data_IF_117886431446
#
_entry.id   IF_117886431446
#
_cell.length_a   1.000
_cell.length_b   1.000
_cell.length_c   1.000
_cell.angle_alpha   90.00
_cell.angle_beta   90.00
_cell.angle_gamma   90.00
#
_symmetry.space_group_name_H-M   'P 1'
#
loop_
_entity.id
_entity.type
_entity.pdbx_description
1 polymer ?
#
# COMPACT_ATOMS: atom_id res chain seq x y z
N UNK A 1 -19.12 -3.52 -0.92
CA UNK A 1 -18.73 -4.81 0.46
C UNK A 1 -20.44 -4.78 1.55
N UNK A 2 -21.13 -3.77 1.54
CA UNK A 2 -22.45 -4.15 2.18
C UNK A 2 -22.48 -5.57 1.72
N UNK A 3 -23.52 -6.37 3.08
CA UNK A 3 -23.63 -5.93 4.12
C UNK A 3 -22.33 -6.21 5.25
N UNK A 4 -21.53 -6.97 4.49
CA UNK A 4 -20.42 -6.89 5.21
C UNK A 4 -19.49 -6.35 6.02
N UNK A 5 -19.18 -4.97 5.67
CA UNK A 5 -18.51 -3.86 5.87
C UNK A 5 -19.55 -3.02 6.68
N UNK A 6 -20.94 -3.70 6.79
CA UNK A 6 -21.94 -2.74 8.04
C UNK A 6 -21.58 -2.84 9.69
N UNK A 7 -20.55 -4.53 9.69
CA UNK A 7 -20.26 -4.50 10.86
C UNK A 7 -18.57 -5.18 11.26
N UNK A 8 -18.23 -5.03 10.20
CA UNK A 8 -16.74 -5.21 9.92
C UNK A 8 -15.86 -4.37 9.08
N UNK A 9 -14.98 -3.93 9.57
CA UNK A 9 -13.98 -2.35 8.68
C UNK A 9 -13.53 -3.28 7.92
N UNK A 10 -13.50 -2.97 6.44
CA UNK A 10 -13.02 -3.64 5.00
C UNK A 10 -11.67 -3.96 5.66
N UNK A 11 -10.57 -3.85 6.28
CA UNK A 11 -9.24 -4.61 6.54
C UNK A 11 -9.21 -5.77 7.44
N UNK A 12 -10.36 -5.89 8.20
CA UNK A 12 -10.72 -7.16 8.75
C UNK A 12 -11.39 -8.12 8.74
N UNK A 13 -11.89 -7.54 7.32
CA UNK A 13 -12.55 -8.79 6.69
C UNK A 13 -11.68 -9.95 6.56
N UNK A 14 -11.93 -11.23 6.62
CA UNK A 14 -11.38 -12.30 6.59
C UNK A 14 -10.93 -13.46 4.96
N UNK A 15 -9.85 -13.16 5.13
CA UNK A 15 -9.31 -13.46 3.93
C UNK A 15 -8.21 -14.92 4.12
N UNK A 16 -8.43 -16.25 3.93
CA UNK A 16 -8.16 -17.16 3.73
C UNK A 16 -7.36 -17.27 5.70
N UNK A 17 -8.40 -17.34 6.51
CA UNK A 17 -8.89 -17.57 7.21
C UNK A 17 -8.05 -16.01 8.30
N UNK A 18 -7.46 -15.25 8.13
CA UNK A 18 -7.25 -14.28 8.81
C UNK A 18 -7.41 -12.68 8.65
N UNK A 19 -7.49 -11.91 9.31
CA UNK A 19 -8.10 -10.21 8.84
C UNK A 19 -6.89 -10.16 7.83
N UNK A 20 -7.60 -9.09 6.54
CA UNK A 20 -7.00 -8.89 5.08
C UNK A 20 -5.96 -8.02 5.67
N UNK A 21 -6.12 -7.14 6.54
CA UNK A 21 -4.76 -6.39 6.60
C UNK A 21 -3.29 -6.70 7.03
N UNK A 22 -3.28 -8.40 7.79
CA UNK A 22 -2.57 -8.46 8.69
C UNK A 22 -1.79 -9.76 7.28
N UNK A 23 -2.36 -9.70 6.00
CA UNK A 23 -1.28 -10.22 5.14
C UNK A 23 -0.27 -9.07 5.03
N UNK A 24 -0.58 -7.92 4.74
CA UNK A 24 0.34 -6.89 4.87
C UNK A 24 1.24 -6.50 6.15
N UNK A 25 0.74 -6.88 7.20
CA UNK A 25 1.32 -6.32 8.42
C UNK A 25 2.80 -7.64 8.43
N UNK A 26 2.85 -8.75 8.31
CA UNK A 26 3.63 -10.11 8.39
C UNK A 26 4.31 -9.65 7.37
N UNK A 27 4.07 -9.39 6.29
CA UNK A 27 5.16 -9.10 5.16
C UNK A 27 6.27 -7.98 5.22
N UNK A 28 5.36 -6.67 5.94
CA UNK A 28 6.24 -5.54 6.84
C UNK A 28 7.12 -6.42 8.17
N UNK A 29 6.78 -7.06 8.58
CA UNK A 29 7.65 -7.42 9.77
C UNK A 29 8.28 -8.15 9.36
N UNK A 30 8.37 -9.06 8.79
CA UNK A 30 9.00 -10.02 7.60
C UNK A 30 10.61 -9.44 6.99
N UNK A 31 10.11 -8.24 6.43
CA UNK A 31 10.54 -7.04 6.16
C UNK A 31 11.87 -6.25 6.75
N UNK A 32 11.78 -6.16 8.43
CA UNK A 32 11.99 -5.59 9.47
C UNK A 32 11.40 -4.32 9.95
N UNK A 33 10.20 -3.90 8.87
CA UNK A 33 9.82 -2.50 9.68
C UNK A 33 9.50 -3.31 11.03
N UNK A 34 9.68 -1.81 11.87
CA UNK A 34 9.52 -1.81 13.39
C UNK A 34 8.03 -1.05 13.89
N UNK A 35 8.19 -0.05 13.14
CA UNK A 35 6.76 1.05 13.49
C UNK A 35 6.21 0.60 12.16
N UNK A 36 4.54 0.90 12.65
CA UNK A 36 3.47 0.56 11.78
C UNK A 36 2.16 1.84 12.13
N UNK A 37 2.21 2.90 11.70
CA UNK A 37 0.94 3.59 11.69
C UNK A 37 -0.59 3.15 11.26
N UNK A 38 -1.62 3.27 11.45
CA UNK A 38 -2.52 2.78 11.10
C UNK A 38 -3.68 3.68 10.85
N UNK A 39 -3.90 4.14 9.88
CA UNK A 39 -4.88 4.91 9.62
C UNK A 39 -6.73 4.70 9.98
N UNK A 40 -7.26 5.02 11.31
CA UNK A 40 -8.40 4.32 10.63
C UNK A 40 -9.36 5.38 11.15
N UNK A 41 -11.04 4.93 10.43
CA UNK A 41 -12.15 5.67 10.13
C UNK A 41 -13.45 5.13 10.37
N UNK A 42 -13.80 4.23 9.44
CA UNK A 42 -15.08 3.35 9.48
C UNK A 42 -14.59 2.45 10.48
N UNK A 43 -15.84 2.09 11.47
CA UNK A 43 -15.40 1.09 12.52
C UNK A 43 -14.17 1.05 13.25
N UNK A 44 -13.42 1.87 13.20
CA UNK A 44 -11.99 2.10 13.36
C UNK A 44 -11.45 1.51 14.61
N UNK A 45 -12.62 1.62 15.75
CA UNK A 45 -12.06 0.96 16.74
C UNK A 45 -11.95 -0.77 16.72
N UNK A 46 -12.00 -1.15 15.81
CA UNK A 46 -12.24 -2.91 15.78
C UNK A 46 -10.68 -3.20 15.75
N UNK A 47 -9.76 -2.09 14.94
CA UNK A 47 -8.76 -2.58 14.68
C UNK A 47 -7.77 -2.33 15.80
N UNK A 48 -7.37 -1.57 16.63
CA UNK A 48 -6.59 -1.30 18.10
C UNK A 48 -6.90 -2.53 18.81
N UNK A 49 -8.53 -2.83 18.90
CA UNK A 49 -9.16 -3.71 19.69
C UNK A 49 -8.64 -4.70 19.55
N UNK A 50 -8.80 -5.51 17.78
CA UNK A 50 -7.81 -6.44 17.81
C UNK A 50 -6.27 -6.82 17.56
N UNK A 51 -5.51 -6.22 17.15
CA UNK A 51 -4.15 -6.29 16.75
C UNK A 51 -3.44 -5.57 18.53
N UNK A 52 -4.53 -4.82 19.26
CA UNK A 52 -3.49 -3.81 20.34
C UNK A 52 -2.15 -2.79 19.76
N UNK A 53 -0.88 -2.68 20.77
CA UNK A 53 -0.18 -1.53 20.03
C UNK A 53 0.91 -2.23 19.75
N UNK A 54 1.04 -3.95 19.78
CA UNK A 54 2.33 -4.57 19.19
C UNK A 54 1.54 -5.95 18.78
N UNK A 55 2.03 -6.52 17.27
CA UNK A 55 2.10 -7.34 16.52
C UNK A 55 3.29 -8.39 16.23
N UNK A 56 3.13 -9.02 16.41
CA UNK A 56 4.48 -9.98 16.59
C UNK A 56 3.77 -11.72 15.76
N UNK A 57 4.65 -11.99 14.62
CA UNK A 57 3.89 -13.14 13.82
C UNK A 57 4.05 -13.92 14.43
N UNK A 58 5.02 -14.19 15.76
CA UNK A 58 5.80 -15.25 16.22
C UNK A 58 3.98 -15.88 17.37
N UNK A 59 3.14 -15.14 17.74
CA UNK A 59 1.76 -15.01 18.33
C UNK A 59 0.57 -15.54 17.06
N UNK A 60 1.10 -15.67 16.01
CA UNK A 60 0.00 -15.87 14.97
C UNK A 60 0.27 -17.50 14.90
N UNK A 61 -1.36 -18.15 14.33
CA UNK A 61 -1.17 -19.61 14.00
C UNK A 61 -0.82 -19.94 12.75
N UNK A 62 0.98 -20.48 13.38
CA UNK A 62 1.49 -20.45 12.06
C UNK A 62 2.04 -22.43 12.14
N UNK A 63 2.30 -23.40 10.65
CA UNK A 63 3.07 -24.06 10.86
C UNK A 63 4.80 -24.09 11.53
N UNK A 64 4.71 -25.17 12.29
CA UNK A 64 5.74 -25.52 13.40
C UNK A 64 6.93 -24.79 12.88
N UNK A 65 7.28 -25.04 11.22
CA UNK A 65 8.20 -25.20 10.32
C UNK A 65 8.72 -23.75 9.99
N UNK A 66 7.54 -22.90 9.73
CA UNK A 66 7.75 -21.51 9.81
C UNK A 66 8.05 -20.87 11.04
N UNK A 67 7.70 -21.33 11.95
CA UNK A 67 7.63 -20.60 13.74
C UNK A 67 9.26 -20.07 13.70
N UNK A 68 10.31 -21.63 12.89
CA UNK A 68 11.88 -21.85 13.41
C UNK A 68 12.39 -20.71 12.46
N UNK A 69 11.65 -19.74 11.26
CA UNK A 69 12.54 -18.94 10.63
C UNK A 69 12.26 -17.54 11.15
N UNK A 70 11.21 -17.30 11.60
CA UNK A 70 10.86 -16.18 12.36
C UNK A 70 11.82 -15.16 13.35
N UNK A 71 13.17 -15.06 13.26
CA UNK A 71 13.56 -13.95 13.81
C UNK A 71 13.31 -12.16 14.02
N UNK A 72 12.25 -12.23 13.04
CA UNK A 72 11.84 -10.35 12.98
C UNK A 72 11.12 -9.90 14.42
N UNK A 73 11.41 -8.82 14.51
CA UNK A 73 11.28 -8.09 15.89
C UNK A 73 9.54 -7.34 15.59
N UNK A 74 9.23 -7.39 16.44
CA UNK A 74 7.39 -7.17 16.58
C UNK A 74 7.08 -5.93 16.05
N UNK A 75 6.43 -5.55 15.54
CA UNK A 75 5.29 -4.22 14.94
C UNK A 75 5.36 -3.65 15.92
N UNK A 76 5.46 -2.62 16.51
CA UNK A 76 4.99 -1.36 16.86
C UNK A 76 3.97 -0.57 15.83
N UNK A 77 2.78 -1.07 17.24
CA UNK A 77 1.05 0.11 16.05
C UNK A 77 0.88 1.24 16.70
N UNK A 78 0.92 2.04 16.05
CA UNK A 78 0.07 3.23 16.07
C UNK A 78 -0.73 3.54 15.13
N UNK A 79 -1.78 4.26 15.85
CA UNK A 79 -3.59 4.48 15.39
C UNK A 79 -3.75 5.83 15.34
N UNK A 80 -3.70 6.57 13.70
CA UNK A 80 -4.14 7.52 13.20
C UNK A 80 -5.52 7.76 13.67
N UNK A 81 -6.53 8.39 14.21
CA UNK A 81 -7.80 8.03 14.13
C UNK A 81 -8.65 9.00 13.82
N UNK A 82 -8.96 9.01 12.23
CA UNK A 82 -9.79 9.73 11.72
C UNK A 82 -11.15 10.04 12.02
N UNK A 83 -11.73 8.91 11.60
CA UNK A 83 -12.97 8.71 12.28
C UNK A 83 -13.46 9.32 13.42
N UNK A 84 -12.27 9.16 14.81
CA UNK A 84 -13.13 9.97 16.27
C UNK A 84 -12.89 11.44 16.35
N UNK A 85 -11.58 11.56 15.48
CA UNK A 85 -11.32 12.76 15.50
C UNK A 85 -12.11 13.81 14.50
N UNK A 86 -12.91 13.36 12.78
CA UNK A 86 -13.43 13.97 12.36
C UNK A 86 -14.50 13.64 11.80
N UNK A 87 -15.43 12.21 11.97
CA UNK A 87 -16.13 11.38 11.78
C UNK A 87 -16.38 10.67 10.91
N UNK A 88 -14.84 10.77 9.50
CA UNK A 88 -15.05 10.42 8.77
C UNK A 88 -12.97 10.75 8.12
N UNK A 89 -13.14 9.45 7.08
CA UNK A 89 -11.76 9.39 6.43
C UNK A 89 -11.43 10.54 5.62
N UNK A 90 -9.58 10.78 5.43
CA UNK A 90 -9.60 12.20 4.88
C UNK A 90 -9.11 12.20 3.78
N UNK A 91 -9.33 10.65 3.06
CA UNK A 91 -9.10 10.02 1.91
C UNK A 91 -7.22 10.11 1.80
N UNK A 92 -7.02 9.75 0.63
CA UNK A 92 -5.38 8.46 1.04
C UNK A 92 -4.12 9.75 1.74
N UNK A 93 -4.00 11.56 0.90
CA UNK A 93 -2.79 11.92 1.00
C UNK A 93 -3.10 12.92 2.46
N UNK A 94 -5.20 13.26 2.63
CA UNK A 94 -4.75 14.08 4.00
C UNK A 94 -4.74 13.14 4.88
N UNK A 95 -5.07 11.46 5.31
CA UNK A 95 -4.82 10.54 6.04
C UNK A 95 -3.27 10.30 6.27
N UNK A 96 -2.55 10.73 5.32
CA UNK A 96 -0.96 10.44 4.88
C UNK A 96 -0.33 11.39 5.54
N UNK A 97 -1.02 12.71 5.35
CA UNK A 97 -0.50 13.93 6.01
C UNK A 97 -0.86 13.88 7.35
N UNK A 98 -2.05 13.73 7.77
CA UNK A 98 -2.39 13.47 9.33
C UNK A 98 -1.56 12.67 10.30
N UNK A 99 -0.83 11.68 9.19
CA UNK A 99 0.45 10.49 9.73
C UNK A 99 1.71 11.21 10.02
N UNK A 100 2.07 11.88 9.06
CA UNK A 100 3.36 12.54 9.16
C UNK A 100 4.11 12.94 10.26
N UNK A 101 3.29 13.62 11.36
CA UNK A 101 4.62 13.45 12.78
C UNK A 101 5.38 12.04 13.19
N UNK A 102 4.29 10.78 13.08
CA UNK A 102 4.53 9.58 13.55
C UNK A 102 5.40 8.75 12.60
N UNK A 103 5.72 9.54 11.63
CA UNK A 103 6.54 8.72 10.03
C UNK A 103 7.64 9.00 10.27
N UNK A 104 8.66 8.56 9.32
CA UNK A 104 10.09 8.99 8.76
C UNK A 104 10.60 9.77 7.68
N UNK A 105 11.07 9.98 7.26
CA UNK A 105 11.26 11.00 6.36
C UNK A 105 11.25 10.03 5.30
N UNK A 106 11.43 8.74 4.82
CA UNK A 106 11.03 7.74 3.26
C UNK A 106 10.26 6.48 4.96
N UNK A 107 9.42 6.45 3.93
CA UNK A 107 8.37 5.30 4.58
C UNK A 107 7.58 4.82 3.40
N UNK A 108 6.53 3.05 3.85
CA UNK A 108 6.04 2.66 3.00
C UNK A 108 4.52 2.78 3.31
N UNK A 109 3.56 2.50 1.84
CA UNK A 109 2.64 3.30 1.95
C UNK A 109 1.79 2.08 1.53
N UNK A 110 0.59 1.33 2.33
CA UNK A 110 -0.09 0.33 1.38
C UNK A 110 -1.58 0.38 1.70
N UNK A 111 -2.77 -0.06 1.65
CA UNK A 111 -4.26 -0.14 1.61
C UNK A 111 -3.97 -0.78 2.08
N UNK A 112 -5.22 -1.07 3.62
CA UNK A 112 -5.74 -2.54 4.35
C UNK A 112 -6.98 -2.76 4.19
N UNK A 113 -7.09 -2.81 2.37
CA UNK A 113 -8.09 -3.06 1.75
C UNK A 113 -7.45 -4.11 0.48
N UNK A 114 -6.62 -4.07 0.06
CA UNK A 114 -5.66 -4.78 -0.80
C UNK A 114 -4.95 -6.26 -0.45
N UNK A 115 -5.26 -7.46 -1.35
CA UNK A 115 -4.59 -8.08 -0.90
C UNK A 115 -3.24 -8.69 -1.59
N UNK A 116 -2.28 -8.82 -1.24
CA UNK A 116 -0.95 -9.31 -2.21
C UNK A 116 -0.46 -9.95 -1.21
N UNK A 117 -0.38 -11.66 -1.06
CA UNK A 117 0.41 -12.34 -0.54
C UNK A 117 1.58 -12.43 -0.74
N UNK A 118 2.15 -12.11 -1.56
CA UNK A 118 3.68 -12.26 -2.35
C UNK A 118 4.34 -11.32 -2.47
N UNK A 119 3.63 -9.86 -1.74
CA UNK A 119 4.39 -8.87 -2.06
C UNK A 119 5.49 -8.34 -0.96
N UNK A 120 6.91 -8.14 -0.93
CA UNK A 120 7.56 -8.42 -0.59
C UNK A 120 8.22 -6.56 0.03
N UNK A 121 8.40 -6.14 0.91
CA UNK A 121 8.51 -4.47 1.30
C UNK A 121 9.93 -4.95 1.58
N UNK A 122 10.58 -5.31 0.44
CA UNK A 122 12.20 -4.90 0.48
C UNK A 122 13.19 -3.66 0.68
N UNK A 123 14.17 -4.14 1.53
CA UNK A 123 15.24 -3.46 1.97
C UNK A 123 16.18 -2.93 0.92
N UNK A 124 16.10 -3.46 0.11
CA UNK A 124 16.82 -3.08 -1.31
C UNK A 124 16.06 -2.00 -2.01
N UNK A 125 14.61 -2.17 -2.35
CA UNK A 125 13.92 -0.90 -2.90
C UNK A 125 13.67 0.30 -2.47
N UNK A 126 13.79 -0.32 -0.57
CA UNK A 126 13.80 1.28 0.53
C UNK A 126 15.11 1.79 0.05
N UNK A 127 16.11 1.13 0.01
CA UNK A 127 17.57 2.07 -0.09
C UNK A 127 17.91 2.59 -1.22
N UNK A 128 16.98 1.62 -2.27
CA UNK A 128 17.63 2.45 -3.91
C UNK A 128 16.19 3.78 -3.57
N UNK A 129 15.60 3.90 -3.47
CA UNK A 129 14.31 5.18 -3.13
C UNK A 129 15.10 6.23 -2.65
N UNK A 130 15.64 5.61 -1.40
CA UNK A 130 16.39 6.71 -0.09
C UNK A 130 17.24 7.38 -0.60
N UNK A 131 18.21 7.13 -1.60
CA UNK A 131 18.99 7.26 -2.48
C UNK A 131 18.84 7.98 -3.53
N UNK A 132 17.89 7.98 -4.20
CA UNK A 132 17.28 8.41 -5.02
C UNK A 132 16.86 10.10 -5.15
N UNK A 133 16.74 10.64 -6.66
CA UNK A 133 15.70 11.99 -6.66
C UNK A 133 14.27 12.35 -6.39
N UNK A 134 13.76 10.60 -6.26
CA UNK A 134 12.37 10.75 -6.34
C UNK A 134 11.39 11.02 -5.11
N UNK A 135 10.39 11.64 -5.46
CA UNK A 135 9.64 11.90 -4.44
C UNK A 135 8.53 10.66 -3.92
N UNK A 136 8.14 9.85 -4.92
CA UNK A 136 7.28 8.90 -4.48
C UNK A 136 7.83 7.52 -5.63
N UNK A 137 7.92 6.49 -4.97
CA UNK A 137 8.01 5.34 -6.10
C UNK A 137 6.31 4.18 -5.65
N UNK A 138 6.21 3.88 -7.02
CA UNK A 138 4.93 3.33 -7.08
C UNK A 138 4.96 2.02 -7.38
N UNK A 139 4.35 0.98 -7.01
CA UNK A 139 3.92 -0.74 -7.49
C UNK A 139 2.65 -0.37 -8.50
N UNK A 140 2.49 -0.64 -9.44
CA UNK A 140 1.72 -1.06 -10.78
C UNK A 140 1.68 -2.65 -10.95
N UNK A 141 -0.25 -2.66 -11.06
CA UNK A 141 -0.24 -4.13 -11.12
C UNK A 141 -1.34 -4.38 -12.97
N UNK A 142 -1.11 -5.42 -13.30
CA UNK A 142 -2.32 -5.31 -14.93
C UNK A 142 -3.38 -5.41 -14.41
N UNK A 143 -3.93 -4.73 -15.44
CA UNK A 143 -5.05 -3.79 -15.26
C UNK A 143 -6.60 -5.07 -15.08
N UNK A 144 -7.11 -4.75 -13.49
CA UNK A 144 -8.40 -5.93 -13.82
C UNK A 144 -9.58 -5.70 -14.34
N UNK A 145 -10.43 -6.19 -14.37
CA UNK A 145 -11.51 -6.06 -14.77
C UNK A 145 -12.81 -5.28 -15.01
N UNK A 146 -12.16 -4.42 -13.51
CA UNK A 146 -13.22 -3.41 -12.94
C UNK A 146 -12.49 -2.21 -12.80
N UNK A 147 -11.14 -2.35 -13.67
CA UNK A 147 -10.05 -0.66 -13.68
C UNK A 147 -9.43 -1.48 -14.95
N UNK A 148 -10.24 -1.85 -16.94
CA UNK A 148 -9.45 -2.00 -17.48
C UNK A 148 -8.93 -1.20 -18.43
N UNK A 149 -8.40 0.80 -18.17
CA UNK A 149 -8.51 1.54 -18.49
C UNK A 149 -6.39 1.80 -17.87
N UNK A 150 -6.56 1.74 -16.69
CA UNK A 150 -5.67 1.66 -15.30
C UNK A 150 -5.51 3.03 -15.37
N UNK A 151 -4.32 3.57 -14.35
CA UNK A 151 -4.32 4.33 -14.05
C UNK A 151 -3.20 5.18 -14.45
N UNK A 152 -1.91 4.57 -14.24
CA UNK A 152 -0.65 5.48 -15.04
C UNK A 152 0.17 4.52 -15.88
N UNK A 153 0.50 4.89 -16.68
CA UNK A 153 2.15 4.75 -17.34
C UNK A 153 3.40 4.38 -16.94
N UNK A 154 4.00 3.62 -17.69
CA UNK A 154 5.34 3.44 -17.03
C UNK A 154 6.41 3.48 -18.56
N UNK A 155 7.50 4.63 -18.48
CA UNK A 155 8.60 4.60 -19.44
C UNK A 155 9.52 3.17 -18.37
N UNK A 156 10.03 2.37 -18.90
CA UNK A 156 10.81 1.51 -18.61
C UNK A 156 12.20 1.96 -18.85
N UNK A 157 12.96 1.50 -17.67
CA UNK A 157 14.67 2.02 -18.10
C UNK A 157 15.52 0.90 -19.10
N UNK A 158 14.76 -0.18 -19.06
CA UNK A 158 15.30 -1.51 -20.02
C UNK A 158 13.71 -1.78 -21.17
N UNK A 159 13.41 -0.83 -22.06
CA UNK A 159 12.73 -1.52 -22.92
C UNK A 159 12.20 -3.10 -23.56
N UNK A 160 13.50 -3.39 -23.61
CA UNK A 160 13.47 -5.21 -23.99
C UNK A 160 13.27 -5.83 -23.13
N UNK A 161 13.54 -5.81 -21.64
CA UNK A 161 13.60 -6.60 -20.51
C UNK A 161 12.03 -7.31 -20.66
N UNK A 162 11.79 -8.65 -21.14
CA UNK A 162 10.95 -9.30 -21.50
C UNK A 162 9.62 -9.36 -20.52
N UNK A 163 8.42 -9.27 -20.71
CA UNK A 163 7.36 -9.68 -19.93
C UNK A 163 7.21 -10.89 -18.84
N UNK A 164 7.80 -11.25 -17.47
CA UNK A 164 7.91 -12.36 -17.60
C UNK A 164 9.52 -13.09 -17.03
N UNK A 165 9.93 -12.51 -17.53
CA UNK A 165 11.00 -13.05 -17.89
C UNK A 165 12.13 -13.39 -16.80
N UNK A 166 12.72 -14.64 -16.81
CA UNK A 166 12.86 -15.81 -15.85
C UNK A 166 12.73 -15.55 -14.46
N UNK A 167 11.86 -16.24 -13.74
CA UNK A 167 11.58 -16.36 -12.69
C UNK A 167 12.83 -16.84 -11.45
N UNK A 168 14.14 -16.52 -11.67
CA UNK A 168 15.00 -17.00 -11.21
C UNK A 168 16.27 -15.59 -10.61
N UNK A 169 15.48 -14.16 -11.41
CA UNK A 169 15.66 -13.26 -10.57
C UNK A 169 14.52 -12.42 -10.42
N UNK A 170 14.05 -12.12 -9.22
CA UNK A 170 12.72 -11.47 -8.90
C UNK A 170 12.85 -9.94 -8.89
N UNK A 171 13.95 -9.83 -9.66
CA UNK A 171 13.53 -8.38 -9.82
C UNK A 171 13.05 -7.52 -10.71
N UNK A 172 11.60 -6.52 -10.32
CA UNK A 172 10.48 -6.13 -10.84
C UNK A 172 10.81 -5.59 -12.04
N UNK A 173 10.30 -5.64 -13.13
CA UNK A 173 10.42 -4.10 -14.04
C UNK A 173 10.44 -2.83 -13.74
N UNK A 174 11.34 -2.04 -13.74
CA UNK A 174 11.22 -0.67 -13.32
C UNK A 174 11.40 0.40 -14.10
N UNK A 175 10.75 1.37 -13.44
CA UNK A 175 11.04 2.38 -14.66
C UNK A 175 10.31 4.11 -13.99
N UNK A 176 9.79 5.20 -14.50
CA UNK A 176 9.37 6.37 -14.62
C UNK A 176 8.27 6.19 -14.79
N UNK A 177 7.21 6.37 -13.68
CA UNK A 177 5.90 6.28 -13.68
C UNK A 177 5.14 7.62 -14.79
N UNK A 178 4.36 7.44 -15.82
CA UNK A 178 3.80 8.67 -16.66
C UNK A 178 2.31 8.60 -16.40
N UNK A 179 2.20 10.10 -15.90
CA UNK A 179 0.84 11.13 -16.35
C UNK A 179 0.32 10.86 -17.57
N UNK A 180 -0.75 9.93 -18.02
CA UNK A 180 -0.79 9.70 -19.55
C UNK A 180 -1.69 11.06 -19.89
N UNK A 181 -2.29 11.17 -20.91
CA UNK A 181 -3.16 12.04 -21.00
C UNK A 181 -4.35 10.76 -21.36
N UNK A 182 -5.80 11.55 -21.07
CA UNK A 182 -6.78 10.22 -20.96
C UNK A 182 -6.97 9.83 -22.70
N UNK A 183 -7.15 10.65 -23.64
CA UNK A 183 -6.66 9.95 -25.14
C UNK A 183 -5.44 9.42 -25.67
N UNK A 184 -4.57 8.83 -24.67
CA UNK A 184 -3.59 8.41 -24.87
C UNK A 184 -3.72 7.06 -25.14
N UNK A 185 -3.32 6.11 -26.47
CA UNK A 185 -2.82 5.04 -26.17
C UNK A 185 -2.17 3.96 -25.91
N UNK A 186 -1.27 4.76 -25.09
CA UNK A 186 -0.05 3.90 -24.68
C UNK A 186 -0.98 3.04 -23.40
N UNK A 187 0.22 2.52 -23.38
CA UNK A 187 -0.28 1.18 -22.28
C UNK A 187 -0.43 1.58 -20.95
N UNK A 188 -1.66 1.46 -19.95
CA UNK A 188 -1.18 1.88 -18.74
C UNK A 188 -1.60 0.69 -17.55
N UNK A 189 -1.43 0.68 -16.25
CA UNK A 189 -1.44 -0.01 -15.28
C UNK A 189 -1.91 0.11 -14.09
N UNK A 190 -2.98 -0.45 -13.12
CA UNK A 190 -3.50 -0.07 -11.84
C UNK A 190 -2.06 -0.18 -10.88
N UNK A 191 -2.96 1.20 -10.19
CA UNK A 191 -2.30 1.34 -8.93
C UNK A 191 -2.76 0.46 -7.96
N UNK A 192 -1.38 -0.59 -7.73
CA UNK A 192 -1.48 -1.60 -6.10
C UNK A 192 -2.13 -0.91 -5.31
N UNK A 193 -1.71 0.61 -4.48
CA UNK A 193 -1.66 1.07 -3.52
C UNK A 193 -0.36 1.02 -2.41
N UNK A 194 0.61 -0.10 -3.35
CA UNK A 194 1.71 0.12 -2.21
C UNK A 194 2.53 0.85 -2.93
N UNK A 195 3.39 1.82 -2.03
CA UNK A 195 4.21 2.84 -2.71
C UNK A 195 5.27 3.04 -1.53
N UNK A 196 6.28 2.95 -2.07
CA UNK A 196 7.62 4.56 -1.29
C UNK A 196 6.65 6.13 -0.99
N UNK A 197 7.16 6.72 -0.55
CA UNK A 197 6.96 8.09 -0.53
C UNK A 197 8.39 8.70 0.63
N UNK A 198 8.28 9.82 0.11
CA UNK A 198 9.42 10.67 1.16
C UNK A 198 8.88 11.85 1.66
N UNK A 199 8.48 12.05 2.97
CA UNK A 199 8.13 13.00 4.07
C UNK A 199 7.79 14.67 2.92
N UNK A 200 8.89 14.59 2.20
CA UNK A 200 8.47 15.86 1.39
C UNK A 200 7.38 15.84 0.42
N UNK A 201 7.29 14.99 -0.35
CA UNK A 201 6.11 14.87 -1.06
C UNK A 201 4.50 15.37 -0.24
N UNK A 202 4.68 15.55 1.13
CA UNK A 202 3.91 15.63 2.07
C UNK A 202 3.94 16.97 2.15
N UNK A 203 4.66 17.78 1.90
CA UNK A 203 4.83 19.28 2.52
C UNK A 203 4.86 20.42 1.52
N UNK A 204 5.00 21.83 2.07
CA UNK A 204 4.89 22.86 0.85
C UNK A 204 5.75 22.72 0.19
N UNK A 205 5.40 23.39 -1.28
CA UNK A 205 5.44 22.63 -2.36
C UNK A 205 4.63 22.00 -3.32
N UNK A 206 4.60 20.61 -2.85
CA UNK A 206 3.87 19.72 -2.89
C UNK A 206 2.06 19.90 -2.39
N UNK A 207 2.21 19.75 -1.11
CA UNK A 207 1.02 19.98 -0.13
C UNK A 207 0.92 21.08 0.25
N UNK A 208 -0.68 21.62 0.64
CA UNK A 208 -0.51 22.88 1.58
C UNK A 208 -1.22 22.31 2.67
N UNK A 209 -1.40 21.05 3.23
CA UNK A 209 -2.15 20.71 4.67
C UNK A 209 -1.22 20.77 5.11
N UNK A 210 -0.70 21.13 6.30
CA UNK A 210 -0.08 21.76 7.69
C UNK A 210 0.31 19.85 8.01
N UNK A 211 1.48 19.48 8.77
CA UNK A 211 1.50 18.22 8.91
C UNK A 211 0.90 17.69 9.96
N UNK A 212 0.18 17.00 10.47
CA UNK A 212 -0.84 16.45 11.33
C UNK A 212 -2.31 16.71 10.89
N UNK A 213 -2.72 17.21 9.81
CA UNK A 213 -3.86 17.92 9.20
C UNK A 213 -4.51 18.07 10.28
N UNK A 214 -4.18 18.93 10.84
CA UNK A 214 -5.21 19.82 12.52
C UNK A 214 -6.73 20.31 12.10
N UNK A 215 -7.18 20.24 11.04
CA UNK A 215 -8.20 20.50 10.53
C UNK A 215 -9.24 19.44 10.11
N UNK A 216 -8.49 18.28 9.73
CA UNK A 216 -9.44 17.19 9.28
C UNK A 216 -9.45 17.70 7.52
N UNK A 217 -8.63 18.54 6.67
CA UNK A 217 -8.68 18.72 5.19
C UNK A 217 -8.36 16.88 4.18
N UNK A 218 -9.98 16.20 3.81
CA UNK A 218 -9.99 15.66 2.95
C UNK A 218 -8.75 15.84 1.41
N UNK A 219 -7.87 15.37 1.01
CA UNK A 219 -7.19 15.13 0.19
C UNK A 219 -7.01 14.13 -0.75
N UNK A 220 -7.57 14.01 -2.09
CA UNK A 220 -7.09 12.35 -2.89
C UNK A 220 -5.23 12.45 -3.33
N UNK A 221 -4.68 11.47 -3.35
CA UNK A 221 -3.16 11.48 -3.60
C UNK A 221 -3.08 11.25 -5.19
N UNK A 222 -4.10 11.00 -5.96
CA UNK A 222 -3.64 10.42 -6.98
C UNK A 222 -3.74 11.99 -7.63
N UNK A 223 -4.26 13.03 -7.98
CA UNK A 223 -3.55 14.53 -8.30
C UNK A 223 -2.31 14.90 -8.35
N UNK A 224 -2.10 14.86 -6.51
CA UNK A 224 -0.57 14.71 -6.29
C UNK A 224 0.57 14.20 -7.42
N UNK A 225 0.31 12.62 -6.80
CA UNK A 225 1.13 11.87 -7.76
C UNK A 225 1.12 12.43 -9.66
N UNK A 226 0.01 12.60 -9.90
CA UNK A 226 0.45 13.41 -11.45
C UNK A 226 0.71 14.23 -11.67
N UNK A 227 0.93 15.57 -10.91
CA UNK A 227 1.72 16.74 -10.40
C UNK A 227 3.41 16.54 -10.65
N UNK A 228 3.71 15.20 -9.73
CA UNK A 228 4.83 14.88 -9.37
C UNK A 228 5.27 13.80 -10.69
N UNK A 229 4.71 12.79 -11.25
CA UNK A 229 5.04 12.39 -12.95
C UNK A 229 5.07 13.36 -13.51
N UNK A 230 4.43 14.38 -13.74
CA UNK A 230 4.65 15.45 -15.08
C UNK A 230 6.47 16.09 -14.70
N UNK A 231 6.58 16.30 -13.41
CA UNK A 231 8.47 16.99 -12.95
C UNK A 231 9.17 15.15 -13.17
N UNK A 232 8.96 14.45 -13.81
CA UNK A 232 9.82 13.32 -13.30
C UNK A 232 10.23 13.02 -12.07
N UNK A 233 9.52 12.83 -11.02
CA UNK A 233 9.44 12.90 -9.76
C UNK A 233 9.12 11.16 -9.03
N UNK A 234 8.61 10.60 -10.35
CA UNK A 234 7.90 9.29 -9.38
C UNK A 234 8.85 7.69 -10.17
N UNK A 235 9.34 7.21 -9.56
CA UNK A 235 9.59 5.94 -10.49
C UNK A 235 8.73 5.12 -10.01
N UNK A 236 8.22 3.86 -10.74
CA UNK A 236 7.76 2.56 -11.01
C UNK A 236 8.30 1.25 -10.65
N UNK A 237 7.58 0.36 -10.26
CA UNK A 237 7.77 -1.21 -10.62
C UNK A 237 6.20 -1.44 -11.11
N UNK A 238 6.61 -2.59 -11.94
CA UNK A 238 5.41 -3.43 -12.06
C UNK A 238 5.43 -5.03 -11.19
N UNK A 239 4.57 -5.02 -10.76
CA UNK A 239 4.24 -6.43 -10.05
C UNK A 239 2.96 -7.10 -10.31
N UNK A 240 3.52 -8.36 -10.91
CA UNK A 240 3.27 -9.52 -12.09
C UNK A 240 2.29 -10.53 -10.70
N UNK A 241 2.20 -10.98 -9.69
CA UNK A 241 2.34 -11.88 -8.58
C UNK A 241 0.84 -11.27 -8.35
N UNK A 242 0.63 -12.12 -7.31
CA UNK A 242 -1.32 -11.99 -6.94
C UNK A 242 -1.57 -10.84 -6.09
N UNK A 243 -2.38 -9.77 -6.81
CA UNK A 243 -3.12 -8.89 -6.40
C UNK A 243 -4.48 -8.89 -6.59
N UNK A 244 -5.63 -8.21 -5.41
CA UNK A 244 -6.65 -7.95 -5.36
C UNK A 244 -6.48 -7.05 -4.72
N UNK A 245 -7.78 -5.71 -4.90
CA UNK A 245 -8.26 -4.67 -3.85
C UNK A 245 -9.86 -5.71 -3.69
N UNK A 246 -9.95 -5.69 -2.44
CA UNK A 246 -11.45 -6.59 -1.65
C UNK A 246 -12.40 -5.27 -1.99
N UNK A 247 -12.82 -5.02 -2.94
CA UNK A 247 -13.64 -3.63 -3.38
C UNK A 247 -15.68 -4.60 -2.89
N UNK A 248 -15.41 -5.39 -3.52
CA UNK A 248 -16.48 -6.63 -3.53
C UNK A 248 -16.63 -7.72 -2.70
N UNK A 249 -18.39 -8.48 -2.50
CA UNK A 249 -18.34 -9.75 -1.88
C UNK A 249 -17.89 -10.68 -2.05
N UNK A 250 -18.52 -10.71 -4.19
CA UNK A 250 -17.39 -11.33 -4.78
C UNK A 250 -15.79 -11.07 -5.14
N UNK A 251 -15.20 -10.69 -5.20
CA UNK A 251 -13.79 -10.48 -4.92
C UNK A 251 -13.29 -11.14 -3.75
N UNK A 252 -13.66 -10.94 -2.48
CA UNK A 252 -13.70 -11.50 -1.45
C UNK A 252 -14.25 -13.48 -1.17
N UNK A 253 -14.95 -13.33 -1.94
CA UNK A 253 -14.88 -14.86 -2.20
C UNK A 253 -14.28 -15.62 -3.02
N UNK A 254 -13.90 -14.84 -4.42
CA UNK A 254 -12.74 -15.59 -5.30
C UNK A 254 -11.35 -15.66 -4.58
N UNK A 255 -11.12 -14.71 -3.72
CA UNK A 255 -9.42 -15.17 -2.69
C UNK A 255 -9.65 -16.08 -2.23
N UNK A 256 -11.14 -16.60 -1.16
CA UNK A 256 -11.04 -17.27 -0.49
C UNK A 256 -11.11 -18.69 -1.26
N UNK A 257 -11.99 -18.76 -1.97
CA UNK A 257 -11.86 -20.41 -2.69
C UNK A 257 -11.18 -20.53 -3.69
N UNK A 258 -9.78 -19.81 -4.32
CA UNK A 258 -8.56 -19.90 -5.07
C UNK A 258 -7.76 -20.67 -3.91
N UNK A 259 -7.92 -20.49 -2.83
CA UNK A 259 -6.87 -21.54 -1.80
C UNK A 259 -7.54 -22.81 -1.35
N UNK A 260 -7.91 -23.53 -1.97
CA UNK A 260 -8.39 -24.51 -2.16
C UNK A 260 -8.20 -25.52 -3.54
#
# INVERSE_FOLDING_TARGET
MRPLSDHTPKPMLPVQGKPLMQWTMESMQRAGVQDLVVNTAWLGEQIPKHFGNCFDLADAPQIEEEKARVTATPLHMHYSQEGVDFGEALETAGGIVRALPMLADVFWVAAGDVWMPDFSFAREAFASFEASNQLAHIWLVPNPAHNPRGDFGIAFDDPNQPNGANQSQNTPRQGRALNLPFDSTAPRWTFSTAALYKKAFFQSTWCDIPAGNPHGVKAPLAPMLRVAMDNGLVGASLYEQAWSDVGTPERLAEINNKAR
#
